data_IF_220591891566
#
_entry.id   IF_220591891566
#
_cell.length_a   1.000
_cell.length_b   1.000
_cell.length_c   1.000
_cell.angle_alpha   90.00
_cell.angle_beta   90.00
_cell.angle_gamma   90.00
#
_symmetry.space_group_name_H-M   'P 1'
#
loop_
_entity.id
_entity.type
_entity.pdbx_description
1 polymer ?
#
# COMPACT_ATOMS: atom_id res chain seq x y z
N UNK A 1 -5.98 -45.57 -19.32
CA UNK A 1 -5.64 -44.09 -19.38
C UNK A 1 -5.06 -43.24 -18.28
N UNK A 2 -3.67 -42.75 -18.42
CA UNK A 2 -3.01 -42.67 -17.84
C UNK A 2 -3.59 -41.23 -17.25
N UNK A 3 -3.73 -40.20 -15.71
CA UNK A 3 -3.61 -39.49 -15.18
C UNK A 3 -2.86 -38.67 -15.14
N UNK A 4 -2.85 -37.45 -15.66
CA UNK A 4 -1.76 -36.15 -15.45
C UNK A 4 -1.93 -35.92 -14.50
N UNK A 5 -0.51 -36.20 -13.71
CA UNK A 5 -0.78 -35.93 -11.83
C UNK A 5 -0.44 -34.58 -12.35
N UNK A 6 -1.06 -33.31 -11.86
CA UNK A 6 -1.21 -32.36 -11.35
C UNK A 6 0.21 -31.55 -10.87
N UNK A 7 1.46 -31.10 -11.25
CA UNK A 7 2.14 -30.90 -10.95
C UNK A 7 1.62 -29.66 -9.28
N UNK A 8 2.52 -30.22 -8.20
CA UNK A 8 2.27 -29.21 -7.00
C UNK A 8 3.11 -27.54 -7.38
N UNK A 9 1.99 -27.15 -7.11
CA UNK A 9 2.31 -25.46 -7.07
C UNK A 9 3.35 -25.28 -6.16
N UNK A 10 4.56 -24.79 -6.35
CA UNK A 10 5.31 -23.90 -5.22
C UNK A 10 4.59 -23.32 -4.24
N UNK A 11 4.75 -24.07 -2.82
CA UNK A 11 4.30 -23.61 -1.68
C UNK A 11 4.55 -21.94 -1.96
N UNK A 12 3.42 -21.24 -1.92
CA UNK A 12 3.30 -19.50 -2.76
C UNK A 12 3.53 -19.33 -0.78
N UNK A 13 6.07 -18.62 -1.33
CA UNK A 13 6.36 -17.53 0.26
C UNK A 13 4.69 -16.57 0.42
N UNK A 14 4.31 -16.63 1.17
CA UNK A 14 3.17 -16.30 1.86
C UNK A 14 3.85 -14.72 1.87
N UNK A 15 2.70 -13.79 0.43
CA UNK A 15 3.13 -12.72 0.35
C UNK A 15 2.87 -11.77 1.60
N UNK A 16 4.17 -11.38 2.13
CA UNK A 16 4.07 -10.07 3.46
C UNK A 16 3.27 -8.76 2.96
N UNK A 17 2.32 -8.94 2.46
CA UNK A 17 1.61 -7.93 1.84
C UNK A 17 0.48 -7.84 2.58
N UNK A 18 -0.13 -6.45 3.56
CA UNK A 18 -1.01 -6.62 4.64
C UNK A 18 -1.93 -5.46 3.36
N UNK A 19 -3.16 -5.44 2.78
CA UNK A 19 -3.89 -4.91 1.86
C UNK A 19 -4.52 -3.98 3.13
N UNK A 20 -5.06 -2.83 2.93
CA UNK A 20 -5.54 -2.33 4.21
C UNK A 20 -6.59 -1.12 2.95
N UNK A 21 -7.76 -0.79 3.26
CA UNK A 21 -8.82 -0.73 2.59
C UNK A 21 -9.37 1.44 3.25
N UNK A 22 -8.72 2.54 2.89
CA UNK A 22 -9.43 3.59 3.66
C UNK A 22 -9.99 4.08 2.94
N UNK A 23 -11.37 4.78 3.04
CA UNK A 23 -12.33 6.43 2.85
C UNK A 23 -11.60 7.23 3.54
N UNK A 24 -11.70 7.95 2.08
CA UNK A 24 -11.65 9.42 2.25
C UNK A 24 -12.66 10.47 2.03
N UNK A 25 -12.61 11.53 2.55
CA UNK A 25 -13.53 12.55 2.10
C UNK A 25 -13.21 12.77 0.16
N UNK A 26 -14.06 13.55 -0.40
CA UNK A 26 -14.19 13.60 -1.83
C UNK A 26 -12.44 15.15 -2.19
N UNK A 27 -12.86 15.79 -0.73
CA UNK A 27 -11.98 16.97 -0.98
C UNK A 27 -10.47 16.00 -0.43
N UNK A 28 -10.26 15.23 -0.13
CA UNK A 28 -9.03 14.79 0.47
C UNK A 28 -8.56 13.63 -0.69
N UNK A 29 -9.54 12.81 -1.22
CA UNK A 29 -9.38 12.48 -2.40
C UNK A 29 -8.85 13.20 -3.60
N UNK A 30 -8.90 14.32 -4.12
CA UNK A 30 -8.82 15.05 -4.83
C UNK A 30 -6.89 15.57 -4.73
N UNK A 31 -6.89 15.97 -3.58
CA UNK A 31 -5.47 16.56 -3.06
C UNK A 31 -4.56 15.31 -3.45
N UNK A 32 -4.93 14.13 -2.88
CA UNK A 32 -4.23 12.81 -3.34
C UNK A 32 -4.13 12.39 -4.82
N UNK A 33 -4.93 12.53 -5.58
CA UNK A 33 -5.08 12.58 -7.39
C UNK A 33 -4.03 13.53 -7.81
N UNK A 34 -4.23 15.10 -7.80
CA UNK A 34 -3.17 15.58 -7.56
C UNK A 34 -1.75 15.43 -7.43
N UNK A 35 -1.30 15.18 -6.14
CA UNK A 35 -0.45 15.36 -6.13
C UNK A 35 0.66 13.77 -6.40
N UNK A 36 -0.48 12.33 -6.81
CA UNK A 36 0.05 11.60 -7.74
C UNK A 36 0.06 11.92 -9.28
N UNK A 37 -0.30 12.67 -9.86
CA UNK A 37 -0.11 13.40 -11.01
C UNK A 37 1.02 14.81 -11.00
N UNK A 38 1.27 15.06 -9.97
CA UNK A 38 2.47 16.03 -10.32
C UNK A 38 3.43 15.15 -9.76
N UNK A 39 3.46 13.92 -8.92
CA UNK A 39 4.59 13.41 -8.48
C UNK A 39 4.37 11.76 -9.90
N UNK A 40 4.23 11.86 -10.90
CA UNK A 40 3.83 11.03 -11.64
C UNK A 40 4.29 9.65 -10.57
N UNK A 41 2.76 9.43 -10.12
CA UNK A 41 3.12 8.36 -9.15
C UNK A 41 2.31 7.76 -9.04
N UNK A 42 1.43 6.32 -7.92
CA UNK A 42 0.34 5.90 -8.12
C UNK A 42 -0.40 7.00 -6.90
N UNK A 43 -1.52 7.19 -6.57
CA UNK A 43 -2.32 7.22 -5.32
C UNK A 43 -2.06 6.48 -4.07
N UNK A 44 -2.20 4.82 -4.38
CA UNK A 44 -2.02 4.70 -2.73
C UNK A 44 -0.03 4.27 -2.87
N UNK A 45 0.85 5.24 -3.40
CA UNK A 45 1.87 5.35 -3.04
C UNK A 45 2.27 6.54 -2.37
N UNK A 46 1.32 7.79 -3.40
CA UNK A 46 1.20 9.41 -2.32
C UNK A 46 0.92 8.84 -1.05
N UNK A 47 -0.42 8.16 -0.75
CA UNK A 47 -0.94 7.46 0.72
C UNK A 47 -0.43 7.16 1.22
N UNK A 48 0.45 6.04 1.09
CA UNK A 48 1.61 5.46 1.79
C UNK A 48 2.68 6.51 2.64
N UNK A 49 3.20 7.30 1.61
CA UNK A 49 4.24 8.12 1.68
C UNK A 49 3.64 9.36 3.19
N UNK A 50 2.74 9.57 2.73
CA UNK A 50 2.10 10.54 3.86
C UNK A 50 1.59 9.93 5.04
N UNK A 51 1.10 8.63 5.20
CA UNK A 51 0.87 7.75 6.52
C UNK A 51 2.49 7.66 6.92
N UNK A 52 3.53 7.41 6.34
CA UNK A 52 5.13 7.38 6.92
C UNK A 52 5.46 8.30 7.22
N UNK A 53 5.44 9.41 6.89
CA UNK A 53 5.71 10.61 6.92
C UNK A 53 5.16 11.34 8.83
N UNK A 54 3.84 10.64 8.70
CA UNK A 54 3.14 10.96 9.93
C UNK A 54 3.61 10.27 10.64
N UNK A 55 3.54 8.91 10.91
CA UNK A 55 3.96 8.02 11.51
C UNK A 55 5.90 8.20 12.25
N UNK A 56 6.38 8.95 11.39
CA UNK A 56 7.77 8.82 12.01
C UNK A 56 7.77 10.45 12.80
N UNK A 57 7.12 11.24 12.19
CA UNK A 57 6.83 12.92 13.09
C UNK A 57 6.36 12.44 14.54
N UNK A 58 5.12 11.33 14.65
CA UNK A 58 4.89 10.96 15.79
C UNK A 58 6.00 10.58 16.96
N UNK A 59 7.08 9.17 15.95
CA UNK A 59 7.97 8.89 17.05
C UNK A 59 8.40 9.98 17.19
N UNK A 60 9.07 10.86 16.27
CA UNK A 60 10.38 11.67 16.84
C UNK A 60 9.62 12.33 17.71
N UNK A 61 8.56 12.47 18.37
CA UNK A 61 7.64 13.31 19.50
C UNK A 61 7.97 13.07 20.91
N UNK A 62 7.27 11.91 20.82
CA UNK A 62 7.27 10.44 21.79
C UNK A 62 8.81 10.30 22.30
N UNK A 63 10.26 10.49 21.73
CA UNK A 63 11.47 10.38 21.88
C UNK A 63 12.17 10.85 23.03
N UNK A 64 11.02 12.37 22.71
CA UNK A 64 11.78 13.27 24.19
C UNK A 64 11.32 13.29 25.24
#
# INVERSE_FOLDING_TARGET
MKKKAKKPRKPEEKLKVKAVLVRFTNADFEKFEETADVLQTSIAAVIRQYALKAIALEQSKNQI
#
